data_IF_472098415182
#
_entry.id   IF_472098415182
#
_cell.length_a   1.000
_cell.length_b   1.000
_cell.length_c   1.000
_cell.angle_alpha   90.00
_cell.angle_beta   90.00
_cell.angle_gamma   90.00
#
_symmetry.space_group_name_H-M   'P 1'
#
loop_
_entity.id
_entity.type
_entity.pdbx_description
1 polymer ?
#
# COMPACT_ATOMS: atom_id res chain seq x y z
N UNK A 1 24.71 23.94 66.55
CA UNK A 1 24.06 24.02 65.74
C UNK A 1 25.44 23.18 64.26
N UNK A 2 25.62 22.12 64.18
CA UNK A 2 26.02 20.83 63.83
C UNK A 2 25.64 21.14 61.93
N UNK A 3 25.90 21.63 60.93
CA UNK A 3 26.04 21.09 59.46
C UNK A 3 26.47 19.95 59.31
N UNK A 4 25.55 19.52 58.25
CA UNK A 4 25.44 18.04 57.61
C UNK A 4 25.42 18.56 56.39
N UNK A 5 26.65 17.15 56.22
CA UNK A 5 27.58 17.17 55.09
C UNK A 5 26.57 16.62 53.80
N UNK A 6 26.64 17.13 52.27
CA UNK A 6 25.40 16.72 51.52
C UNK A 6 26.27 15.47 50.36
N UNK A 7 25.57 14.56 50.83
CA UNK A 7 25.91 13.23 49.76
C UNK A 7 25.78 13.36 48.13
N UNK A 8 26.63 13.19 47.75
CA UNK A 8 26.61 13.05 46.21
C UNK A 8 26.14 11.25 45.83
N UNK A 9 24.97 11.16 45.33
CA UNK A 9 24.87 9.68 44.94
C UNK A 9 24.71 10.09 43.18
N UNK A 10 25.75 9.54 42.67
CA UNK A 10 26.18 8.87 41.42
C UNK A 10 24.67 8.35 40.50
N UNK A 11 24.33 8.95 39.67
CA UNK A 11 23.33 8.76 39.06
C UNK A 11 24.12 7.10 37.81
N UNK A 12 23.34 6.03 38.27
CA UNK A 12 24.26 5.19 36.97
C UNK A 12 22.83 4.95 36.21
N UNK A 13 23.79 5.89 34.96
CA UNK A 13 23.30 5.77 33.50
C UNK A 13 23.45 4.28 33.21
N UNK A 14 22.68 3.65 33.46
CA UNK A 14 22.65 2.37 32.43
C UNK A 14 21.81 2.52 31.07
N UNK A 15 22.93 2.67 30.11
CA UNK A 15 22.91 3.00 28.57
C UNK A 15 22.32 1.68 28.40
N UNK A 16 21.50 1.70 27.84
CA UNK A 16 20.73 0.52 27.11
C UNK A 16 20.79 1.01 25.62
N UNK A 17 21.87 -0.04 25.18
CA UNK A 17 21.97 -0.58 23.97
C UNK A 17 21.02 -0.61 23.19
N UNK A 18 20.35 -0.29 22.71
CA UNK A 18 19.17 -0.55 21.36
C UNK A 18 20.55 -1.04 20.32
N UNK A 19 21.16 -2.39 20.17
CA UNK A 19 21.45 -2.65 19.08
C UNK A 19 20.39 -3.00 17.87
N UNK A 20 20.19 -1.59 17.40
CA UNK A 20 19.60 -1.83 15.91
C UNK A 20 20.33 -2.66 15.28
N UNK A 21 20.11 -4.16 14.88
CA UNK A 21 20.21 -5.21 13.78
C UNK A 21 19.70 -4.68 12.80
N UNK A 22 20.46 -4.22 11.86
CA UNK A 22 20.62 -4.09 9.98
C UNK A 22 20.23 -5.59 9.47
N UNK A 23 19.04 -6.24 10.27
CA UNK A 23 18.72 -7.16 9.48
C UNK A 23 18.59 -7.06 8.09
N UNK A 24 18.66 -6.51 7.16
CA UNK A 24 18.10 -6.48 5.39
C UNK A 24 17.50 -7.19 5.24
N UNK A 25 16.28 -6.62 5.59
CA UNK A 25 15.11 -7.97 5.38
C UNK A 25 14.49 -8.01 3.96
N UNK A 26 15.15 -9.16 3.15
CA UNK A 26 15.30 -8.68 1.67
C UNK A 26 13.64 -9.49 1.20
N UNK A 27 13.25 -8.45 0.62
CA UNK A 27 11.36 -8.75 0.38
C UNK A 27 11.68 -8.99 -0.94
N UNK A 28 10.73 -10.42 -0.82
CA UNK A 28 11.23 -10.57 -2.92
C UNK A 28 10.65 -10.05 -3.99
N UNK A 29 10.61 -10.00 -4.74
CA UNK A 29 9.38 -9.78 -5.88
C UNK A 29 8.74 -10.74 -6.32
N UNK A 30 7.52 -10.43 -5.97
CA UNK A 30 6.29 -11.79 -6.70
C UNK A 30 6.29 -11.46 -8.19
N UNK A 31 6.52 -13.06 -8.27
CA UNK A 31 6.57 -13.62 -9.71
C UNK A 31 4.97 -14.22 -10.20
N UNK A 32 4.34 -14.58 -9.31
CA UNK A 32 3.23 -15.80 -9.11
C UNK A 32 2.65 -15.51 -7.85
N UNK A 33 1.76 -15.79 -8.40
CA UNK A 33 0.38 -15.94 -7.20
C UNK A 33 1.07 -16.83 -5.74
N UNK A 34 1.89 -18.03 -6.22
CA UNK A 34 1.94 -18.89 -4.95
C UNK A 34 3.17 -17.99 -4.40
N UNK A 35 3.84 -17.57 -4.65
CA UNK A 35 4.35 -17.08 -3.78
C UNK A 35 3.99 -16.10 -2.53
N UNK A 36 3.36 -16.23 -2.41
CA UNK A 36 2.47 -15.61 -1.18
C UNK A 36 2.38 -16.50 -0.34
N UNK A 37 2.65 -17.62 -0.36
CA UNK A 37 2.97 -19.05 0.43
C UNK A 37 4.29 -18.74 1.20
N UNK A 38 5.52 -18.15 1.07
CA UNK A 38 6.88 -17.97 1.62
C UNK A 38 7.37 -17.03 2.28
N UNK A 39 5.99 -15.57 2.98
CA UNK A 39 6.26 -14.74 3.43
C UNK A 39 6.91 -15.01 4.95
N UNK A 40 8.25 -13.97 5.67
CA UNK A 40 8.69 -14.05 6.82
C UNK A 40 7.12 -13.57 7.87
N UNK A 41 7.80 -14.39 9.05
CA UNK A 41 6.09 -13.98 10.44
C UNK A 41 5.40 -12.59 10.30
N UNK A 42 6.18 -11.71 9.87
CA UNK A 42 7.00 -9.96 10.18
C UNK A 42 5.64 -9.47 8.62
N UNK A 43 6.20 -9.84 7.56
CA UNK A 43 5.29 -9.71 6.24
C UNK A 43 3.85 -10.51 6.54
N UNK A 44 3.59 -11.63 6.81
CA UNK A 44 2.66 -12.57 7.33
C UNK A 44 1.81 -11.72 8.39
N UNK A 45 1.66 -11.22 9.26
CA UNK A 45 1.52 -10.05 9.52
C UNK A 45 0.69 -8.66 9.12
N UNK A 46 1.63 -8.46 8.53
CA UNK A 46 0.92 -7.10 7.67
C UNK A 46 0.08 -7.63 6.33
N UNK A 47 0.42 -8.98 5.85
CA UNK A 47 -0.44 -9.21 4.95
C UNK A 47 -1.81 -9.68 5.21
N UNK A 48 -1.67 -10.19 7.27
CA UNK A 48 -3.33 -10.24 7.33
C UNK A 48 -4.10 -9.05 7.70
N UNK A 49 -3.32 -8.07 8.10
CA UNK A 49 -3.39 -6.65 8.83
C UNK A 49 -4.20 -6.07 7.63
N UNK A 50 -3.65 -6.23 6.13
CA UNK A 50 -4.30 -5.43 5.03
C UNK A 50 -5.49 -6.51 4.41
N UNK A 51 -5.50 -7.57 4.75
CA UNK A 51 -6.63 -8.44 4.57
C UNK A 51 -7.68 -8.32 5.40
N UNK A 52 -7.60 -7.50 6.67
CA UNK A 52 -9.05 -7.20 7.65
C UNK A 52 -9.15 -6.00 7.11
N UNK A 53 -8.27 -5.14 6.85
CA UNK A 53 -8.83 -3.62 6.86
C UNK A 53 -9.40 -3.99 5.15
N UNK A 54 -9.11 -4.47 3.94
CA UNK A 54 -10.19 -4.94 2.84
C UNK A 54 -11.27 -5.66 3.26
N UNK A 55 -11.50 -6.31 4.28
CA UNK A 55 -12.99 -6.71 5.33
C UNK A 55 -13.99 -5.93 5.11
N UNK A 56 -12.96 -4.84 6.20
CA UNK A 56 -13.61 -3.93 6.85
C UNK A 56 -14.28 -2.91 5.94
N UNK A 57 -13.48 -2.64 4.90
CA UNK A 57 -13.84 -1.92 3.69
C UNK A 57 -15.21 -2.11 3.22
N UNK A 58 -14.94 -3.40 2.76
CA UNK A 58 -16.19 -3.56 2.36
C UNK A 58 -17.22 -4.04 3.00
N UNK A 59 -17.27 -3.55 3.76
CA UNK A 59 -18.79 -3.69 4.73
C UNK A 59 -19.09 -2.53 5.24
N UNK A 60 -18.23 -1.35 5.08
CA UNK A 60 -18.37 -0.12 6.11
C UNK A 60 -19.07 1.12 4.78
N UNK A 61 -19.22 -0.18 3.45
CA UNK A 61 -19.85 1.00 2.88
C UNK A 61 -18.97 1.80 2.18
N UNK A 62 -18.24 1.89 2.08
CA UNK A 62 -16.69 2.59 1.35
C UNK A 62 -16.67 2.23 -0.11
N UNK A 63 -17.04 1.19 -0.46
CA UNK A 63 -16.78 0.31 -1.30
C UNK A 63 -18.20 1.14 -2.69
N UNK A 64 -18.01 1.82 -3.59
CA UNK A 64 -18.03 2.02 -4.48
C UNK A 64 -19.22 0.80 -5.53
N UNK A 65 -20.67 0.81 -5.62
CA UNK A 65 -21.02 -0.60 -5.59
C UNK A 65 -21.44 -0.22 -6.89
N UNK A 66 -20.56 -1.11 -7.97
CA UNK A 66 -20.71 -1.13 -9.70
C UNK A 66 -20.19 -2.15 -10.29
N UNK A 67 -20.71 -3.29 -9.84
CA UNK A 67 -20.06 -4.78 -10.54
C UNK A 67 -19.51 -4.25 -11.78
N UNK A 68 -20.16 -4.18 -13.12
CA UNK A 68 -19.54 -3.75 -13.83
C UNK A 68 -18.54 -2.97 -14.24
N UNK A 69 -18.20 -1.98 -13.56
CA UNK A 69 -16.96 -0.77 -13.94
C UNK A 69 -15.88 -1.85 -13.00
N UNK A 70 -16.34 -2.29 -11.76
CA UNK A 70 -15.52 -3.58 -10.96
C UNK A 70 -14.99 -4.41 -11.91
N UNK A 71 -15.77 -4.92 -12.60
CA UNK A 71 -15.33 -6.44 -13.31
C UNK A 71 -14.50 -5.84 -15.23
N UNK A 72 -14.72 -4.53 -15.11
CA UNK A 72 -14.10 -3.90 -15.93
C UNK A 72 -12.64 -3.77 -15.25
N UNK A 73 -12.14 -2.71 -14.63
CA UNK A 73 -11.29 -2.49 -14.15
C UNK A 73 -10.56 -4.11 -13.94
N UNK A 74 -11.41 -4.72 -13.48
CA UNK A 74 -10.69 -6.41 -13.12
C UNK A 74 -9.90 -6.83 -14.02
N UNK A 75 -10.65 -6.51 -15.54
CA UNK A 75 -10.12 -7.32 -17.26
C UNK A 75 -9.20 -6.49 -17.38
N UNK A 76 -8.80 -5.13 -16.97
CA UNK A 76 -7.64 -4.26 -17.48
C UNK A 76 -6.49 -5.31 -16.50
N UNK A 77 -6.76 -5.16 -15.51
CA UNK A 77 -5.30 -5.57 -14.30
C UNK A 77 -5.16 -6.97 -15.04
N UNK A 78 -6.10 -7.82 -15.03
CA UNK A 78 -5.77 -9.37 -15.86
C UNK A 78 -4.73 -9.13 -16.78
N UNK A 79 -5.07 -8.26 -17.60
CA UNK A 79 -4.75 -8.51 -19.34
C UNK A 79 -3.45 -7.63 -18.99
N UNK A 80 -2.70 -6.65 -17.79
CA UNK A 80 -1.71 -6.42 -17.92
C UNK A 80 -0.95 -7.62 -17.23
N UNK A 81 -1.17 -7.93 -15.62
CA UNK A 81 -1.09 -8.87 -15.18
C UNK A 81 -1.62 -10.42 -14.95
N UNK A 82 -1.39 -11.31 -15.86
CA UNK A 82 -2.17 -12.40 -16.00
C UNK A 82 -1.60 -13.27 -14.98
N UNK A 83 -0.75 -13.49 -14.46
CA UNK A 83 0.03 -14.08 -13.18
C UNK A 83 -0.56 -13.89 -11.81
N UNK A 84 -0.98 -12.66 -12.10
CA UNK A 84 -1.73 -12.11 -10.95
C UNK A 84 -3.81 -12.59 -10.43
N UNK A 85 -3.73 -12.67 -11.94
CA UNK A 85 -5.60 -13.30 -11.70
C UNK A 85 -6.17 -13.27 -11.00
N UNK A 86 -5.78 -14.54 -9.72
CA UNK A 86 -6.19 -15.21 -9.09
C UNK A 86 -5.59 -14.35 -7.58
N UNK A 87 -4.60 -13.70 -7.43
CA UNK A 87 -4.61 -12.70 -6.28
C UNK A 87 -5.19 -11.24 -6.14
N UNK A 88 -5.12 -10.09 -7.57
CA UNK A 88 -5.04 -9.09 -7.86
C UNK A 88 -6.98 -8.80 -7.72
N UNK A 89 -7.26 -7.94 -6.62
CA UNK A 89 -8.71 -7.52 -6.96
C UNK A 89 -8.60 -6.18 -7.09
N UNK A 90 -9.25 -5.71 -7.47
CA UNK A 90 -9.91 -4.16 -8.18
C UNK A 90 -10.71 -3.97 -7.60
N UNK A 91 -11.10 -2.73 -6.94
CA UNK A 91 -12.11 -2.29 -6.02
C UNK A 91 -11.59 -0.71 -6.37
N UNK A 92 -13.27 -0.10 -6.20
CA UNK A 92 -13.71 1.31 -6.86
C UNK A 92 -14.02 1.80 -4.91
N UNK A 93 -13.41 3.11 -4.32
CA UNK A 93 -13.97 3.69 -3.61
C UNK A 93 -14.65 4.87 -4.04
N UNK A 94 -16.01 5.18 -3.00
CA UNK A 94 -16.99 6.25 -3.83
C UNK A 94 -16.22 7.38 -2.49
N UNK A 95 -15.02 7.89 -3.68
CA UNK A 95 -14.37 9.29 -3.38
C UNK A 95 -14.16 10.08 -4.18
N UNK A 96 -14.60 11.08 -4.69
CA UNK A 96 -13.96 12.19 -5.52
C UNK A 96 -12.04 12.32 -5.82
N UNK A 97 -11.81 12.03 -4.65
CA UNK A 97 -9.99 12.31 -4.91
C UNK A 97 -9.02 11.64 -5.51
N UNK A 98 -8.71 12.00 -6.41
CA UNK A 98 -7.14 12.22 -7.51
C UNK A 98 -6.68 10.41 -6.63
N UNK A 99 -7.05 9.05 -6.06
CA UNK A 99 -6.03 8.45 -5.59
C UNK A 99 -5.99 7.61 -5.95
N UNK A 100 -5.25 5.96 -5.94
CA UNK A 100 -5.17 4.97 -5.93
C UNK A 100 -3.79 4.51 -4.89
N UNK A 101 -4.02 2.93 -4.92
CA UNK A 101 -3.09 2.29 -4.48
C UNK A 101 -3.65 0.78 -3.85
N UNK A 102 -2.47 0.24 -3.49
CA UNK A 102 -2.23 -1.56 -3.75
C UNK A 102 -1.81 -2.21 -2.64
N UNK A 103 -2.87 -2.66 -1.91
CA UNK A 103 -2.75 -3.30 -0.10
C UNK A 103 -1.65 -4.48 -0.73
N UNK A 104 -0.75 -4.65 0.31
CA UNK A 104 0.04 -5.61 0.61
C UNK A 104 -0.39 -7.13 0.05
N UNK A 105 -2.04 -7.50 0.07
CA UNK A 105 -2.58 -8.52 -0.18
C UNK A 105 -3.28 -8.67 -1.17
N UNK A 106 -2.75 -7.51 -2.53
CA UNK A 106 -3.28 -8.01 -3.78
C UNK A 106 -4.52 -7.29 -4.00
N UNK A 107 -4.90 -6.66 -3.41
CA UNK A 107 -6.45 -5.00 -3.25
C UNK A 107 -6.09 -4.07 -3.59
N UNK A 108 -6.27 -3.78 -4.51
CA UNK A 108 -6.12 -3.05 -5.62
C UNK A 108 -7.13 -1.76 -5.69
N UNK A 109 -6.92 -0.64 -4.90
CA UNK A 109 -8.39 0.51 -4.58
C UNK A 109 -7.89 1.60 -5.29
N UNK A 110 -8.74 2.14 -6.18
CA UNK A 110 -9.32 3.31 -7.22
C UNK A 110 -9.75 4.33 -6.61
N UNK A 111 -9.99 5.04 -6.30
CA UNK A 111 -10.81 6.60 -6.04
C UNK A 111 -11.85 6.62 -7.25
N UNK A 112 -13.35 6.53 -7.03
CA UNK A 112 -14.01 7.25 -8.59
C UNK A 112 -13.52 8.42 -9.33
N UNK A 113 -12.65 9.33 -8.52
CA UNK A 113 -12.51 10.65 -8.80
C UNK A 113 -11.50 10.54 -9.67
N UNK A 114 -10.51 9.57 -9.40
CA UNK A 114 -9.22 9.18 -10.41
C UNK A 114 -9.89 8.33 -11.63
N UNK A 115 -10.70 7.65 -11.39
CA UNK A 115 -11.19 6.49 -12.50
C UNK A 115 -12.14 7.78 -13.53
N UNK A 116 -12.80 8.45 -13.00
CA UNK A 116 -13.57 10.08 -13.85
C UNK A 116 -13.18 10.73 -14.52
N UNK A 117 -11.41 11.23 -14.20
CA UNK A 117 -10.26 11.88 -14.72
C UNK A 117 -9.87 10.82 -15.73
N UNK A 118 -9.63 9.60 -16.00
CA UNK A 118 -9.00 9.56 -17.35
C UNK A 118 -10.15 9.12 -18.58
N UNK A 119 -9.07 9.60 -19.42
CA UNK A 119 -10.12 10.38 -21.07
C UNK A 119 -10.16 9.20 -21.83
N UNK A 120 -9.21 8.12 -21.32
CA UNK A 120 -9.17 6.60 -22.52
C UNK A 120 -8.77 5.32 -21.66
N UNK A 121 -8.78 4.46 -22.18
CA UNK A 121 -8.59 3.02 -21.65
C UNK A 121 -6.77 2.81 -20.88
N UNK A 122 -6.10 3.78 -22.01
CA UNK A 122 -5.01 3.59 -22.02
C UNK A 122 -3.91 4.25 -20.71
N UNK A 123 -4.83 5.57 -20.43
CA UNK A 123 -4.70 5.92 -19.39
C UNK A 123 -5.32 5.64 -17.79
N UNK A 124 -5.86 4.67 -17.70
CA UNK A 124 -6.38 3.94 -16.64
C UNK A 124 -5.34 2.87 -16.60
N UNK A 125 -4.93 2.23 -17.62
CA UNK A 125 -4.63 1.16 -17.44
C UNK A 125 -3.04 1.39 -16.82
N UNK A 126 -2.54 2.70 -17.17
CA UNK A 126 -1.15 3.46 -16.51
C UNK A 126 -1.36 3.31 -14.92
N UNK A 127 -2.64 3.86 -14.17
CA UNK A 127 -2.88 4.00 -12.87
C UNK A 127 -2.81 2.50 -12.40
N UNK A 128 -3.64 1.19 -13.17
CA UNK A 128 -3.46 0.02 -12.58
C UNK A 128 -2.03 -0.45 -12.88
N UNK A 129 -1.30 -0.14 -13.72
CA UNK A 129 -0.09 -0.87 -13.85
C UNK A 129 0.80 -0.60 -13.36
N UNK A 130 1.10 0.33 -12.71
CA UNK A 130 1.77 1.17 -11.64
C UNK A 130 1.06 0.67 -10.04
N UNK A 131 -0.22 0.63 -9.85
CA UNK A 131 -0.42 0.29 -8.58
C UNK A 131 -0.07 -1.33 -8.30
N UNK A 132 -0.49 -2.22 -9.65
CA UNK A 132 -0.31 -3.46 -9.53
C UNK A 132 1.48 -4.05 -9.38
N UNK A 133 2.17 -3.53 -10.47
CA UNK A 133 3.61 -3.30 -9.50
C UNK A 133 4.14 -2.79 -8.28
N UNK A 134 3.39 -1.96 -7.70
CA UNK A 134 3.70 -1.62 -6.09
C UNK A 134 3.42 -2.35 -5.42
N UNK A 135 2.19 -3.58 -5.47
CA UNK A 135 2.14 -5.19 -4.79
C UNK A 135 3.02 -6.05 -5.51
N UNK A 136 3.71 -5.84 -7.16
CA UNK A 136 4.52 -7.15 -7.35
C UNK A 136 5.91 -6.85 -6.80
N UNK A 137 6.15 -6.27 -6.24
CA UNK A 137 7.37 -5.48 -5.89
C UNK A 137 7.22 -5.87 -4.42
N UNK A 138 6.00 -5.50 -3.97
CA UNK A 138 5.97 -5.81 -2.68
C UNK A 138 6.77 -4.36 -1.67
N UNK A 139 6.34 -3.24 -2.27
CA UNK A 139 6.88 -1.61 -1.90
C UNK A 139 6.30 -1.54 -0.28
N UNK A 140 5.02 -1.96 -0.33
CA UNK A 140 4.69 -1.30 0.95
C UNK A 140 5.55 -2.47 2.33
N UNK A 141 5.73 -3.69 1.60
CA UNK A 141 6.59 -4.27 2.65
C UNK A 141 7.42 -4.24 2.99
N UNK A 142 8.48 -3.81 2.49
CA UNK A 142 9.79 -2.72 1.80
C UNK A 142 9.50 -1.89 2.97
N UNK A 143 8.99 -0.98 2.69
CA UNK A 143 8.56 0.84 3.58
C UNK A 143 8.54 0.08 5.08
N UNK A 144 9.79 -0.15 5.68
CA UNK A 144 10.13 -0.49 7.71
C UNK A 144 9.18 0.75 8.69
N UNK A 145 8.20 1.90 7.76
CA UNK A 145 8.65 3.46 8.92
C UNK A 145 6.60 3.27 8.74
N UNK A 146 5.84 2.39 8.00
CA UNK A 146 4.71 3.01 7.55
C UNK A 146 3.35 1.86 8.15
N UNK A 147 3.70 0.71 8.02
CA UNK A 147 2.13 -0.07 7.98
C UNK A 147 2.21 -0.58 9.89
N UNK A 148 3.32 -0.81 10.29
CA UNK A 148 3.35 -1.64 11.65
C UNK A 148 2.52 -0.81 12.78
N UNK A 149 2.11 0.62 12.88
CA UNK A 149 2.26 1.00 14.35
C UNK A 149 1.20 2.05 13.79
N UNK A 150 1.17 2.81 12.58
CA UNK A 150 0.27 3.93 12.56
C UNK A 150 -1.26 3.23 12.08
N UNK A 151 -1.33 2.43 10.61
CA UNK A 151 -2.85 1.72 9.85
C UNK A 151 -3.38 1.07 11.18
N UNK A 152 -2.68 -0.40 11.94
CA UNK A 152 -3.24 -1.10 12.52
C UNK A 152 -3.82 -0.42 14.53
N UNK A 153 -2.87 0.07 14.71
CA UNK A 153 -2.96 0.79 15.72
C UNK A 153 -4.34 1.94 16.00
N UNK A 154 -3.90 2.42 14.81
CA UNK A 154 -5.38 3.96 14.59
C UNK A 154 -6.64 3.51 14.21
N UNK A 155 -6.75 2.33 13.66
CA UNK A 155 -7.86 1.64 13.42
C UNK A 155 -8.67 0.35 14.68
N UNK A 156 -7.53 0.26 15.82
CA UNK A 156 -7.98 -0.66 16.75
C UNK A 156 -8.66 0.36 17.37
N UNK A 157 -7.92 1.69 17.77
CA UNK A 157 -8.21 2.73 18.38
C UNK A 157 -9.24 3.38 18.11
N UNK A 158 -10.21 3.49 16.77
CA UNK A 158 -11.13 3.73 15.58
C UNK A 158 -12.14 3.10 16.28
N UNK A 159 -12.39 1.89 16.11
CA UNK A 159 -13.11 0.40 16.58
C UNK A 159 -13.50 0.51 18.22
N UNK A 160 -12.38 0.58 18.93
CA UNK A 160 -12.57 0.19 20.71
C UNK A 160 -13.13 1.60 20.93
N UNK A 161 -12.56 2.71 21.03
CA UNK A 161 -13.03 4.29 21.27
C UNK A 161 -13.68 4.65 20.78
N UNK A 162 -15.01 4.38 19.46
CA UNK A 162 -15.34 5.18 18.60
C UNK A 162 -15.34 6.73 17.97
N UNK A 163 -13.71 7.39 18.41
CA UNK A 163 -13.39 7.92 17.65
C UNK A 163 -13.59 8.14 16.63
N UNK A 164 -13.81 8.90 15.26
CA UNK A 164 -13.58 9.19 14.10
C UNK A 164 -12.01 9.28 13.71
N UNK A 165 -11.15 8.65 14.04
CA UNK A 165 -9.44 8.69 13.13
C UNK A 165 -10.33 8.17 11.85
N UNK A 166 -10.65 8.36 10.62
CA UNK A 166 -10.67 7.96 9.63
C UNK A 166 -9.28 7.55 9.38
N UNK A 167 -9.66 5.92 9.40
CA UNK A 167 -7.92 5.10 9.18
C UNK A 167 -8.20 4.80 8.02
N UNK A 168 -9.18 5.71 7.08
CA UNK A 168 -8.75 5.42 5.59
C UNK A 168 -7.84 6.78 5.46
N UNK A 169 -7.10 7.98 5.79
CA UNK A 169 -6.82 8.53 6.01
C UNK A 169 -5.13 8.36 6.43
N UNK A 170 -5.42 7.41 7.58
CA UNK A 170 -3.61 6.35 7.94
C UNK A 170 -3.39 5.31 7.17
N UNK A 171 -4.14 4.81 6.44
CA UNK A 171 -4.19 3.89 5.81
C UNK A 171 -3.09 4.23 3.94
N UNK A 172 -4.27 5.17 3.50
CA UNK A 172 -3.64 6.18 2.68
C UNK A 172 -2.33 6.72 2.79
N UNK A 173 -2.23 7.44 3.89
CA UNK A 173 -0.87 7.90 4.26
C UNK A 173 0.10 7.07 4.30
N UNK A 174 -0.11 5.51 4.80
CA UNK A 174 1.19 5.12 4.87
C UNK A 174 1.33 4.28 3.78
N UNK A 175 0.61 4.31 2.99
CA UNK A 175 1.08 3.83 1.66
C UNK A 175 1.05 4.65 0.78
N UNK A 176 1.38 6.30 0.67
CA UNK A 176 1.18 7.57 -0.34
C UNK A 176 2.90 7.51 0.55
N UNK A 177 3.78 7.64 -0.70
CA UNK A 177 5.04 7.70 -0.25
C UNK A 177 6.00 7.03 -0.28
N UNK A 178 6.36 6.14 -1.19
CA UNK A 178 7.38 5.14 -1.57
C UNK A 178 8.26 6.00 -1.89
N UNK A 179 9.65 5.24 -1.58
CA UNK A 179 10.72 5.55 -1.82
C UNK A 179 11.01 6.09 -3.43
N UNK A 180 11.68 7.08 -4.21
CA UNK A 180 11.90 7.32 -5.54
C UNK A 180 12.43 6.00 -6.12
N UNK A 181 13.07 4.98 -5.53
CA UNK A 181 13.36 3.97 -6.18
C UNK A 181 12.46 2.84 -6.96
N UNK A 182 11.50 2.58 -5.36
CA UNK A 182 10.38 2.45 -5.80
C UNK A 182 9.24 2.67 -7.05
N UNK A 183 9.07 4.36 -6.91
CA UNK A 183 8.15 4.61 -7.55
C UNK A 183 8.82 4.49 -9.32
N UNK A 184 9.93 4.42 -9.49
CA UNK A 184 10.81 4.43 -10.10
C UNK A 184 10.58 2.90 -11.10
N UNK A 185 11.08 2.19 -10.02
CA UNK A 185 10.31 0.39 -10.59
C UNK A 185 8.86 0.35 -10.87
N UNK A 186 8.33 0.77 -10.11
CA UNK A 186 6.79 0.92 -10.43
C UNK A 186 6.29 0.98 -12.09
N UNK A 187 6.56 2.28 -12.16
CA UNK A 187 6.78 3.02 -13.79
C UNK A 187 7.01 2.11 -14.30
N UNK A 188 8.74 1.68 -14.28
CA UNK A 188 9.23 1.12 -15.68
C UNK A 188 8.49 -0.20 -15.81
N UNK A 189 8.29 -1.04 -14.67
CA UNK A 189 7.56 -2.22 -14.97
C UNK A 189 6.37 -2.31 -15.64
N UNK A 190 5.20 -1.16 -15.39
CA UNK A 190 4.08 -0.65 -15.46
C UNK A 190 3.93 -0.28 -17.31
N UNK A 191 4.85 0.87 -17.53
CA UNK A 191 5.42 1.49 -18.68
C UNK A 191 5.30 0.08 -19.56
N UNK A 192 6.65 -0.75 -19.39
CA UNK A 192 6.99 -2.17 -20.35
C UNK A 192 5.62 -2.58 -20.39
N UNK A 193 4.98 -3.39 -19.58
CA UNK A 193 3.86 -4.02 -19.58
C UNK A 193 2.31 -3.33 -20.84
N UNK A 194 2.33 -1.75 -20.86
CA UNK A 194 1.72 -1.32 -21.57
C UNK A 194 2.08 -1.20 -22.93
N UNK A 195 3.43 -1.27 -22.98
CA UNK A 195 4.10 -1.11 -24.63
C UNK A 195 3.65 -2.64 -24.85
N UNK A 196 4.06 -3.50 -24.22
CA UNK A 196 3.89 -4.83 -24.87
C UNK A 196 2.47 -5.12 -24.85
N UNK A 197 1.58 -4.70 -24.57
CA UNK A 197 0.21 -4.92 -24.87
C UNK A 197 -0.46 -4.00 -25.91
N UNK A 198 0.34 -2.99 -26.26
CA UNK A 198 0.05 -1.84 -27.62
C UNK A 198 -0.73 -0.57 -27.13
N UNK A 199 -0.95 -0.76 -26.01
CA UNK A 199 -1.52 0.70 -25.57
C UNK A 199 -0.58 2.07 -26.19
N UNK A 200 -0.93 2.91 -26.04
CA UNK A 200 -0.29 4.43 -26.51
C UNK A 200 0.65 5.12 -25.40
N UNK A 201 1.96 4.50 -25.40
CA UNK A 201 2.84 5.23 -24.15
C UNK A 201 2.65 6.76 -23.90
N UNK A 202 2.32 7.85 -24.90
CA UNK A 202 2.04 8.95 -24.84
C UNK A 202 1.15 9.52 -24.19
N UNK A 203 0.13 8.32 -23.45
CA UNK A 203 -0.68 8.45 -22.89
C UNK A 203 -0.21 7.96 -21.53
N UNK A 204 0.42 7.45 -21.06
CA UNK A 204 1.19 7.26 -19.74
C UNK A 204 2.21 8.63 -19.71
N UNK A 205 2.10 9.20 -20.25
CA UNK A 205 2.94 10.09 -19.89
C UNK A 205 2.34 11.75 -19.47
N UNK A 206 1.18 11.62 -20.14
CA UNK A 206 -0.21 12.56 -19.58
C UNK A 206 -0.45 11.95 -17.97
N UNK A 207 -0.52 10.86 -17.58
CA UNK A 207 -0.59 9.99 -16.45
C UNK A 207 0.20 10.87 -14.96
N UNK A 208 1.47 9.76 -15.39
CA UNK A 208 2.90 10.58 -14.46
C UNK A 208 2.63 11.51 -14.36
N UNK A 209 2.42 12.48 -14.68
CA UNK A 209 2.08 14.23 -14.17
C UNK A 209 0.91 13.96 -13.24
N UNK A 210 0.49 12.94 -12.76
CA UNK A 210 -0.90 13.11 -12.20
C UNK A 210 -0.74 12.74 -10.51
N UNK A 211 0.12 11.34 -11.13
CA UNK A 211 0.90 10.37 -10.13
C UNK A 211 2.07 11.43 -9.42
#
# INVERSE_FOLDING_TARGET
MKRSPLRFIPALLSGVIVLAGCDSMHVRTLEQSSDIQQLTDDEARRWYAAKELDRIWQHQGLIYADDELTAYLQSVAVKLYPEFSETVRMRVIDSPDLNAFALPNGSVYLNFGMIARMENEAQLATVIAHEVSHFKFQHSLKQRHAMETAVIAGWTVTILSGIPLSGELLALGAMSGYSQDAEREADREGFDRLIRLGYDGAESVKVFRML
#
